data_IF_496292900026
#
_entry.id   IF_496292900026
#
_cell.length_a   1.000
_cell.length_b   1.000
_cell.length_c   1.000
_cell.angle_alpha   90.00
_cell.angle_beta   90.00
_cell.angle_gamma   90.00
#
_symmetry.space_group_name_H-M   'P 1'
#
loop_
_entity.id
_entity.type
_entity.pdbx_description
1 polymer ?
#
# COMPACT_ATOMS: atom_id res chain seq x y z
N UNK A 1 6.18 -6.31 -25.05
CA UNK A 1 6.56 -6.34 -23.52
C UNK A 1 5.30 -7.08 -23.29
N UNK A 2 6.36 -8.57 -22.88
CA UNK A 2 5.92 -9.95 -22.92
C UNK A 2 5.02 -9.76 -21.31
N UNK A 3 3.30 -9.38 -21.55
CA UNK A 3 2.12 -9.54 -20.55
C UNK A 3 1.93 -11.06 -20.43
N UNK A 4 1.33 -11.16 -18.98
CA UNK A 4 0.81 -12.53 -18.85
C UNK A 4 -0.65 -12.79 -19.11
N UNK A 5 -1.30 -11.66 -19.28
CA UNK A 5 -2.94 -11.63 -19.09
C UNK A 5 -3.40 -10.42 -20.11
N UNK A 6 -4.24 -10.75 -21.53
CA UNK A 6 -4.92 -9.77 -21.55
C UNK A 6 -6.59 -9.59 -21.43
N UNK A 7 -6.72 -8.13 -21.35
CA UNK A 7 -8.23 -7.69 -20.83
C UNK A 7 -8.91 -7.19 -22.31
N UNK A 8 -9.38 -8.24 -22.42
CA UNK A 8 -10.48 -7.14 -23.51
C UNK A 8 -12.31 -7.07 -23.27
N UNK A 9 -11.89 -5.94 -23.51
CA UNK A 9 -13.39 -5.00 -23.13
C UNK A 9 -13.58 -3.86 -23.91
N UNK A 10 -15.04 -3.67 -23.45
CA UNK A 10 -15.04 -2.32 -24.58
C UNK A 10 -14.85 -1.29 -23.94
N UNK A 11 -14.65 -0.18 -24.58
CA UNK A 11 -13.86 1.52 -23.93
C UNK A 11 -14.44 1.84 -23.01
N UNK A 12 -16.16 1.77 -23.07
CA UNK A 12 -17.15 2.06 -22.07
C UNK A 12 -17.41 1.73 -20.36
N UNK A 13 -16.75 0.64 -20.64
CA UNK A 13 -16.57 -0.46 -19.32
C UNK A 13 -14.99 0.10 -18.94
N UNK A 14 -14.10 0.61 -19.32
CA UNK A 14 -12.89 1.09 -18.63
C UNK A 14 -12.89 1.06 -17.12
N UNK A 15 -13.30 1.68 -16.24
CA UNK A 15 -13.43 1.50 -15.38
C UNK A 15 -13.17 0.19 -14.50
N UNK A 16 -13.92 -0.70 -14.52
CA UNK A 16 -14.27 -1.90 -14.36
C UNK A 16 -12.82 -3.07 -14.99
N UNK A 17 -12.44 -2.22 -16.01
CA UNK A 17 -11.36 -3.47 -16.58
C UNK A 17 -10.06 -2.57 -16.35
N UNK A 18 -9.59 -1.15 -15.81
CA UNK A 18 -9.02 -1.02 -15.01
C UNK A 18 -8.98 -1.45 -13.41
N UNK A 19 -9.78 -1.86 -12.47
CA UNK A 19 -9.90 -2.43 -11.78
C UNK A 19 -9.54 -4.09 -11.27
N UNK A 20 -9.71 -4.41 -12.70
CA UNK A 20 -9.79 -5.99 -12.86
C UNK A 20 -7.93 -6.23 -12.75
N UNK A 21 -7.74 -5.64 -13.99
CA UNK A 21 -5.91 -5.15 -13.87
C UNK A 21 -5.29 -5.01 -12.80
N UNK A 22 -5.76 -3.69 -12.04
CA UNK A 22 -5.20 -3.67 -10.40
C UNK A 22 -5.53 -5.03 -9.78
N UNK A 23 -6.66 -5.93 -10.10
CA UNK A 23 -6.37 -6.74 -8.72
C UNK A 23 -5.22 -8.16 -9.29
N UNK A 24 -5.46 -8.23 -10.82
CA UNK A 24 -4.05 -9.07 -11.51
C UNK A 24 -2.99 -8.62 -11.04
N UNK A 25 -2.14 -7.51 -11.08
CA UNK A 25 -1.40 -6.94 -11.21
C UNK A 25 -0.72 -7.07 -9.52
N UNK A 26 -1.90 -6.91 -8.55
CA UNK A 26 -1.53 -7.11 -7.39
C UNK A 26 -1.26 -8.54 -6.61
N UNK A 27 -2.06 -9.38 -7.94
CA UNK A 27 -1.19 -10.73 -6.93
C UNK A 27 -0.22 -11.37 -8.13
N UNK A 28 1.05 -10.48 -9.00
CA UNK A 28 1.73 -10.41 -9.63
C UNK A 28 1.46 -11.12 -11.00
N UNK A 29 0.41 -11.14 -11.54
CA UNK A 29 0.32 -11.14 -13.48
C UNK A 29 0.28 -9.88 -14.08
N UNK A 30 1.49 -10.05 -14.98
CA UNK A 30 1.17 -8.67 -15.76
C UNK A 30 0.47 -8.70 -17.25
N UNK A 31 -0.82 -7.74 -16.73
CA UNK A 31 -1.89 -7.45 -17.67
C UNK A 31 -1.20 -6.56 -19.13
N UNK A 32 -1.95 -6.92 -20.17
CA UNK A 32 -2.50 -5.98 -21.04
C UNK A 32 -3.40 -4.95 -21.63
N UNK A 33 -3.54 -4.12 -21.38
CA UNK A 33 -5.06 -3.00 -21.53
C UNK A 33 -4.95 -1.73 -22.69
N UNK A 34 -5.68 -1.79 -23.41
CA UNK A 34 -5.80 -1.19 -24.46
C UNK A 34 -5.60 0.38 -24.38
N UNK A 35 -5.85 0.88 -23.32
CA UNK A 35 -6.27 2.30 -22.47
C UNK A 35 -4.86 3.21 -21.86
N UNK A 36 -4.19 2.05 -21.95
CA UNK A 36 -2.93 2.04 -21.00
C UNK A 36 -1.43 1.61 -22.07
N UNK A 37 -1.53 0.61 -22.33
CA UNK A 37 -0.73 0.02 -23.42
C UNK A 37 -0.20 0.12 -25.16
N UNK A 38 -1.16 0.81 -25.19
CA UNK A 38 -1.35 1.49 -26.90
C UNK A 38 -1.03 3.10 -26.94
N UNK A 39 0.10 3.32 -27.64
CA UNK A 39 0.30 4.89 -27.30
C UNK A 39 -0.75 5.72 -28.07
N UNK A 40 -0.90 7.01 -27.59
CA UNK A 40 -1.96 7.78 -28.13
C UNK A 40 -1.49 8.53 -29.31
N UNK A 41 -2.57 8.06 -30.39
CA UNK A 41 -2.43 8.51 -31.38
C UNK A 41 -1.66 7.28 -32.41
N UNK A 42 -1.11 6.56 -32.34
CA UNK A 42 -1.09 5.01 -32.87
C UNK A 42 -2.19 4.91 -33.19
N UNK A 43 -1.76 3.76 -34.26
CA UNK A 43 -2.60 2.35 -35.06
C UNK A 43 -2.68 1.71 -33.97
N UNK A 44 -3.92 1.05 -33.59
CA UNK A 44 -4.16 -0.26 -32.84
C UNK A 44 -3.95 -1.11 -32.75
N UNK A 45 -3.99 -1.60 -34.23
CA UNK A 45 -4.40 -3.00 -34.04
C UNK A 45 -2.73 -3.91 -34.51
N UNK A 46 -1.83 -3.35 -34.40
CA UNK A 46 -0.30 -3.89 -34.49
C UNK A 46 -0.20 -3.76 -33.46
N UNK A 47 -0.70 -3.14 -32.18
CA UNK A 47 -0.33 -3.59 -30.55
C UNK A 47 -0.87 -4.40 -30.05
N UNK A 48 -2.05 -4.49 -30.58
CA UNK A 48 -3.16 -6.04 -30.47
C UNK A 48 -2.27 -6.66 -30.61
N UNK A 49 -2.40 -6.86 -32.29
CA UNK A 49 -1.64 -8.33 -32.74
C UNK A 49 -0.48 -8.37 -31.63
N UNK A 50 0.38 -7.81 -31.77
CA UNK A 50 1.59 -8.24 -30.78
C UNK A 50 1.15 -8.37 -29.41
N UNK A 51 0.72 -8.05 -29.06
CA UNK A 51 0.49 -8.37 -27.80
C UNK A 51 -0.51 -10.01 -27.47
N UNK A 52 -1.00 -9.75 -28.22
CA UNK A 52 -1.88 -11.24 -28.30
C UNK A 52 -1.13 -12.39 -28.66
N UNK A 53 -0.20 -12.09 -29.31
CA UNK A 53 0.95 -13.22 -29.44
C UNK A 53 1.86 -13.47 -28.62
N UNK A 54 2.08 -12.55 -27.53
CA UNK A 54 2.69 -12.50 -26.41
C UNK A 54 2.50 -13.36 -25.37
N UNK A 55 1.27 -12.76 -25.35
CA UNK A 55 -0.13 -13.64 -23.84
C UNK A 55 -0.14 -14.93 -23.39
N UNK A 56 -0.13 -14.94 -22.47
CA UNK A 56 -0.33 -16.26 -22.00
C UNK A 56 -2.06 -16.81 -22.01
N UNK A 57 -3.01 -16.05 -21.61
CA UNK A 57 -4.47 -16.12 -21.26
C UNK A 57 -5.40 -14.46 -21.36
N UNK A 58 -6.31 -14.82 -22.33
CA UNK A 58 -7.38 -13.69 -22.80
C UNK A 58 -8.42 -13.66 -21.57
N UNK A 59 -8.79 -12.84 -20.75
CA UNK A 59 -9.87 -12.22 -19.68
C UNK A 59 -10.97 -11.36 -20.65
N UNK A 60 -12.20 -11.57 -20.86
CA UNK A 60 -12.71 -10.99 -21.77
C UNK A 60 -14.13 -10.36 -20.75
N UNK A 61 -14.36 -9.18 -20.58
CA UNK A 61 -15.40 -8.45 -19.72
C UNK A 61 -16.78 -8.32 -20.63
N UNK A 62 -17.55 -9.49 -20.53
CA UNK A 62 -18.69 -9.35 -21.52
C UNK A 62 -19.79 -8.89 -21.05
N UNK A 63 -19.79 -7.28 -21.09
CA UNK A 63 -20.89 -6.17 -21.08
C UNK A 63 -21.88 -6.27 -22.40
N UNK A 64 -23.39 -5.35 -22.10
CA UNK A 64 -24.04 -5.04 -23.13
C UNK A 64 -23.40 -4.10 -24.79
N UNK A 65 -22.28 -3.41 -23.84
CA UNK A 65 -21.66 -2.96 -24.43
C UNK A 65 -20.29 -3.65 -25.23
N UNK A 66 -19.97 -4.32 -24.78
CA UNK A 66 -18.88 -5.69 -25.32
C UNK A 66 -20.12 -6.29 -26.32
N UNK A 67 -20.77 -6.58 -26.24
CA UNK A 67 -21.68 -7.71 -26.99
C UNK A 67 -22.30 -6.99 -28.26
N UNK A 68 -22.13 -5.68 -28.80
CA UNK A 68 -22.01 -4.72 -29.34
C UNK A 68 -20.83 -4.10 -30.36
N UNK A 69 -19.44 -4.49 -29.82
CA UNK A 69 -18.24 -3.81 -30.18
C UNK A 69 -18.53 -4.97 -31.42
N UNK A 70 -18.06 -4.25 -32.17
CA UNK A 70 -17.09 -4.85 -33.93
C UNK A 70 -15.62 -5.44 -33.55
N UNK A 71 -14.99 -4.34 -33.21
CA UNK A 71 -13.58 -4.33 -33.25
C UNK A 71 -12.94 -5.28 -31.79
N UNK A 72 -13.40 -5.94 -30.82
CA UNK A 72 -13.73 -6.88 -30.20
C UNK A 72 -13.99 -8.50 -30.82
N UNK A 73 -14.78 -8.68 -32.45
CA UNK A 73 -14.90 -9.72 -33.09
C UNK A 73 -13.48 -10.30 -33.60
N UNK A 74 -12.59 -9.24 -33.36
CA UNK A 74 -11.07 -9.83 -33.99
C UNK A 74 -10.62 -10.05 -33.05
N UNK A 75 -10.45 -9.61 -31.64
CA UNK A 75 -9.32 -9.59 -30.91
C UNK A 75 -10.03 -11.29 -30.42
N UNK A 76 -11.08 -11.75 -30.00
CA UNK A 76 -11.32 -13.15 -29.89
C UNK A 76 -10.92 -14.08 -31.46
N UNK A 77 -11.43 -13.95 -32.16
CA UNK A 77 -10.63 -14.39 -33.71
C UNK A 77 -9.18 -14.72 -33.43
N UNK A 78 -8.39 -13.76 -33.58
CA UNK A 78 -7.09 -13.41 -33.59
C UNK A 78 -6.25 -14.45 -32.24
N UNK A 79 -7.07 -14.24 -31.27
CA UNK A 79 -6.84 -15.18 -30.03
C UNK A 79 -7.11 -16.70 -29.84
N UNK A 80 -8.13 -17.01 -30.31
CA UNK A 80 -8.93 -18.15 -30.70
C UNK A 80 -8.37 -19.23 -31.87
N UNK A 81 -7.80 -18.72 -32.76
CA UNK A 81 -7.41 -19.18 -34.01
C UNK A 81 -5.91 -19.18 -34.44
N UNK A 82 -5.80 -18.24 -34.21
CA UNK A 82 -4.21 -18.06 -34.74
C UNK A 82 -3.39 -18.60 -33.70
N UNK A 83 -3.53 -17.87 -32.61
CA UNK A 83 -2.99 -17.83 -30.98
C UNK A 83 -3.69 -19.06 -30.28
N UNK A 84 -4.44 -19.24 -30.26
CA UNK A 84 -5.13 -21.09 -29.65
C UNK A 84 -4.75 -20.61 -28.50
N UNK A 85 -4.84 -19.16 -27.92
CA UNK A 85 -5.24 -19.02 -26.09
C UNK A 85 -6.27 -19.32 -25.52
N UNK A 86 -5.81 -19.95 -24.29
CA UNK A 86 -7.25 -19.45 -22.99
C UNK A 86 -8.25 -18.61 -23.07
N UNK A 87 -9.21 -18.43 -23.31
CA UNK A 87 -10.25 -17.40 -23.13
C UNK A 87 -11.40 -17.67 -21.96
N UNK A 88 -11.02 -16.65 -21.18
CA UNK A 88 -11.83 -16.77 -19.40
C UNK A 88 -12.86 -15.65 -19.82
N UNK A 89 -14.14 -15.90 -20.23
CA UNK A 89 -15.47 -14.34 -20.03
C UNK A 89 -15.83 -14.35 -18.59
N UNK A 90 -16.00 -13.18 -18.16
CA UNK A 90 -16.71 -12.43 -17.22
C UNK A 90 -17.74 -12.35 -18.06
N UNK A 91 -18.94 -12.79 -16.92
CA UNK A 91 -20.23 -12.74 -17.30
C UNK A 91 -20.54 -11.64 -16.46
N UNK A 92 -20.84 -10.26 -17.27
CA UNK A 92 -21.75 -9.31 -16.50
C UNK A 92 -22.93 -8.62 -17.23
N UNK A 93 -23.41 -9.43 -18.27
CA UNK A 93 -24.78 -8.98 -18.88
C UNK A 93 -25.39 -10.19 -19.33
N UNK A 94 -26.68 -10.93 -19.07
CA UNK A 94 -27.76 -11.20 -19.74
C UNK A 94 -28.30 -11.00 -20.90
N UNK A 95 -27.25 -10.32 -21.72
CA UNK A 95 -27.84 -10.42 -23.46
C UNK A 95 -27.29 -11.42 -23.70
N UNK A 96 -27.94 -11.63 -25.24
CA UNK A 96 -27.73 -13.15 -26.00
C UNK A 96 -26.39 -12.89 -26.65
N UNK A 97 -25.23 -13.46 -26.63
CA UNK A 97 -24.48 -13.93 -27.48
C UNK A 97 -24.78 -13.45 -29.02
N UNK A 98 -23.97 -12.66 -30.00
CA UNK A 98 -24.48 -12.86 -31.38
C UNK A 98 -23.06 -12.81 -32.40
N UNK A 99 -23.06 -13.01 -33.35
CA UNK A 99 -22.07 -12.73 -34.03
C UNK A 99 -20.93 -13.84 -34.13
N UNK A 100 -19.62 -13.12 -33.64
CA UNK A 100 -18.59 -14.22 -33.70
C UNK A 100 -18.17 -14.67 -32.52
N UNK A 101 -18.78 -13.60 -31.41
CA UNK A 101 -18.65 -14.12 -29.96
C UNK A 101 -19.65 -15.28 -29.59
N UNK A 102 -21.08 -15.17 -30.41
CA UNK A 102 -21.81 -16.27 -30.03
C UNK A 102 -20.72 -17.96 -30.75
N UNK A 103 -20.23 -17.68 -31.59
CA UNK A 103 -19.19 -19.04 -32.07
C UNK A 103 -18.33 -19.28 -31.65
N UNK A 104 -17.72 -18.53 -30.61
CA UNK A 104 -15.96 -19.06 -29.94
C UNK A 104 -16.45 -19.01 -28.29
N UNK A 105 -17.52 -18.04 -27.74
CA UNK A 105 -18.03 -18.02 -26.61
C UNK A 105 -19.30 -19.31 -25.66
N UNK A 106 -19.68 -20.06 -26.90
CA UNK A 106 -21.09 -20.48 -26.44
C UNK A 106 -20.88 -21.44 -25.85
N UNK A 107 -19.50 -22.15 -26.13
CA UNK A 107 -18.97 -23.66 -25.44
C UNK A 107 -17.67 -23.74 -24.47
N UNK A 108 -18.13 -22.14 -23.84
CA UNK A 108 -16.65 -22.40 -23.22
C UNK A 108 -17.42 -22.12 -21.32
N UNK A 109 -16.53 -22.19 -20.94
CA UNK A 109 -17.03 -21.88 -18.83
C UNK A 109 -16.82 -20.33 -18.80
N UNK A 110 -18.02 -19.91 -18.29
CA UNK A 110 -18.47 -18.74 -17.71
C UNK A 110 -18.17 -18.63 -16.34
N UNK A 111 -17.79 -17.27 -15.79
CA UNK A 111 -17.66 -16.50 -14.71
C UNK A 111 -18.85 -15.73 -14.27
N UNK A 112 -20.00 -16.35 -13.80
CA UNK A 112 -20.92 -14.90 -13.40
C UNK A 112 -20.45 -14.04 -12.69
N UNK A 113 -20.16 -12.61 -13.12
CA UNK A 113 -19.18 -11.97 -12.45
C UNK A 113 -19.45 -10.83 -12.47
N UNK A 114 -20.06 -10.17 -10.30
CA UNK A 114 -20.78 -9.25 -10.04
C UNK A 114 -19.90 -7.97 -9.50
N UNK A 115 -18.52 -8.51 -9.92
CA UNK A 115 -17.43 -7.62 -8.44
C UNK A 115 -16.93 -8.40 -7.15
N UNK A 116 -17.65 -9.75 -6.59
CA UNK A 116 -17.80 -10.29 -5.28
C UNK A 116 -16.46 -10.82 -5.33
N UNK A 117 -15.68 -11.03 -4.43
CA UNK A 117 -14.58 -11.78 -3.48
C UNK A 117 -14.40 -12.96 -3.95
N UNK A 118 -15.86 -13.95 -4.09
CA UNK A 118 -15.66 -15.56 -4.74
C UNK A 118 -15.18 -15.46 -6.06
N UNK A 119 -15.73 -14.30 -7.06
CA UNK A 119 -15.32 -14.63 -8.42
C UNK A 119 -14.37 -14.04 -9.00
N UNK A 120 -13.54 -13.21 -7.88
CA UNK A 120 -12.53 -12.77 -8.35
C UNK A 120 -11.57 -14.19 -7.58
N UNK A 121 -11.25 -14.75 -6.33
CA UNK A 121 -10.93 -15.76 -6.21
C UNK A 121 -10.85 -16.69 -7.62
N UNK A 122 -12.15 -16.99 -7.64
CA UNK A 122 -12.54 -18.62 -9.11
C UNK A 122 -11.40 -17.46 -10.63
N UNK A 123 -11.38 -16.49 -10.76
CA UNK A 123 -10.71 -15.71 -11.53
C UNK A 123 -9.28 -15.98 -11.74
N UNK A 124 -8.82 -16.27 -10.18
CA UNK A 124 -7.49 -15.72 -10.01
C UNK A 124 -6.67 -17.49 -9.75
N UNK A 125 -7.97 -18.68 -9.71
CA UNK A 125 -7.47 -19.54 -9.60
C UNK A 125 -7.42 -20.36 -10.95
N UNK A 126 -8.18 -19.94 -11.99
CA UNK A 126 -8.53 -19.62 -13.63
C UNK A 126 -7.10 -19.17 -13.76
N UNK A 127 -6.35 -18.30 -13.76
CA UNK A 127 -5.05 -17.67 -14.24
C UNK A 127 -4.13 -18.80 -14.13
N UNK A 128 -4.19 -18.70 -12.77
CA UNK A 128 -2.71 -19.57 -12.08
C UNK A 128 -2.87 -21.10 -12.91
N UNK A 129 -3.95 -21.69 -13.16
CA UNK A 129 -3.80 -22.96 -13.43
C UNK A 129 -3.15 -22.56 -15.24
N UNK A 130 -3.96 -21.89 -16.10
CA UNK A 130 -3.42 -21.32 -17.54
C UNK A 130 -2.16 -20.50 -17.21
N UNK A 131 -1.67 -20.18 -16.45
CA UNK A 131 -0.14 -19.37 -16.69
C UNK A 131 0.94 -20.49 -16.03
N UNK A 132 0.55 -21.32 -15.60
CA UNK A 132 1.44 -22.05 -14.72
C UNK A 132 2.45 -21.07 -13.71
N UNK A 133 1.65 -19.91 -13.13
CA UNK A 133 2.56 -19.48 -12.12
C UNK A 133 1.99 -19.53 -10.98
N UNK A 134 2.32 -19.56 -9.82
CA UNK A 134 1.56 -18.95 -8.46
C UNK A 134 1.44 -17.84 -8.50
N UNK A 135 0.10 -17.63 -7.74
CA UNK A 135 0.09 -15.99 -7.32
C UNK A 135 0.65 -15.52 -6.25
N UNK A 136 1.51 -14.41 -6.50
CA UNK A 136 2.06 -13.74 -5.76
C UNK A 136 1.10 -13.52 -4.46
N UNK A 137 1.74 -13.61 -2.90
CA UNK A 137 0.66 -13.19 -2.07
C UNK A 137 0.24 -11.65 -2.17
N UNK A 138 -1.52 -11.22 -2.28
CA UNK A 138 -2.04 -10.01 -2.50
C UNK A 138 -1.09 -9.26 -1.73
N UNK A 139 -0.04 -8.24 -3.10
CA UNK A 139 0.19 -6.87 -2.05
C UNK A 139 -0.71 -6.10 -2.07
N UNK A 140 -1.82 -5.89 -1.11
CA UNK A 140 -2.81 -5.03 -1.21
C UNK A 140 -1.85 -3.87 -0.84
N UNK A 141 -1.10 -4.34 0.11
CA UNK A 141 0.21 -3.06 0.10
C UNK A 141 0.70 -2.01 -0.79
N UNK A 142 0.81 -2.54 -2.51
CA UNK A 142 1.16 -2.14 -3.31
C UNK A 142 0.19 -1.35 -3.75
N UNK A 143 -1.50 -1.64 -3.84
CA UNK A 143 -2.81 -0.90 -4.27
C UNK A 143 -2.62 0.13 -3.63
N UNK A 144 -2.50 0.14 -2.55
CA UNK A 144 -2.96 1.51 -1.57
C UNK A 144 -2.20 2.49 -1.34
N UNK A 145 -0.93 2.29 -2.12
CA UNK A 145 0.15 3.53 -1.80
C UNK A 145 -0.05 3.90 -3.89
N UNK A 146 -0.23 4.86 -3.63
CA UNK A 146 -0.38 5.56 -5.22
C UNK A 146 0.89 6.17 -4.96
N UNK A 147 1.34 5.34 -5.75
CA UNK A 147 3.47 5.64 -5.73
C UNK A 147 4.10 6.28 -7.61
N UNK A 148 2.49 6.50 -8.04
CA UNK A 148 2.69 6.97 -9.12
C UNK A 148 3.67 8.57 -8.95
N UNK A 149 3.45 9.07 -7.65
CA UNK A 149 4.29 10.46 -6.42
C UNK A 149 5.52 10.41 -6.13
N UNK A 150 5.05 9.74 -5.06
CA UNK A 150 5.62 9.28 -3.75
C UNK A 150 6.18 7.90 -3.58
N UNK A 151 7.12 7.54 -3.34
CA UNK A 151 7.90 6.47 -3.37
C UNK A 151 8.45 6.23 -1.42
N UNK A 152 7.84 5.01 -0.96
CA UNK A 152 7.87 4.60 0.14
C UNK A 152 8.93 3.73 0.68
N UNK A 153 9.80 4.45 1.43
CA UNK A 153 11.06 3.72 2.12
C UNK A 153 10.40 3.18 3.49
N UNK A 154 11.22 2.03 4.00
CA UNK A 154 11.14 1.75 5.26
C UNK A 154 11.92 0.48 5.83
N UNK A 155 12.37 0.65 7.32
CA UNK A 155 12.84 -0.56 7.64
C UNK A 155 14.37 -0.34 7.30
N UNK A 156 15.19 -1.26 6.68
CA UNK A 156 15.98 -2.02 6.33
C UNK A 156 16.68 -0.98 5.04
N UNK A 157 15.65 -0.48 4.24
CA UNK A 157 15.79 0.50 2.51
C UNK A 157 16.26 1.77 3.19
N UNK A 158 16.27 2.24 4.13
CA UNK A 158 16.89 3.18 4.81
C UNK A 158 18.45 3.77 5.48
N UNK A 159 19.16 4.15 4.69
CA UNK A 159 20.54 4.52 4.60
C UNK A 159 20.56 5.73 5.15
N UNK A 160 21.62 6.07 6.02
CA UNK A 160 22.15 6.90 6.62
C UNK A 160 22.04 8.78 5.64
N UNK A 161 21.90 8.34 4.63
CA UNK A 161 21.73 10.02 3.89
C UNK A 161 20.06 10.21 3.85
N UNK A 162 19.04 9.18 4.18
CA UNK A 162 17.94 9.63 4.39
C UNK A 162 17.48 9.98 5.88
N UNK A 163 18.16 9.86 6.69
CA UNK A 163 18.22 10.04 7.86
C UNK A 163 18.65 11.63 8.14
N UNK A 164 20.09 11.91 7.25
CA UNK A 164 20.33 13.04 7.00
C UNK A 164 19.29 14.12 6.35
N UNK A 165 18.69 13.48 5.25
CA UNK A 165 17.00 14.58 4.58
C UNK A 165 16.45 14.66 5.85
N UNK A 166 15.76 13.58 6.73
CA UNK A 166 15.18 13.82 7.71
C UNK A 166 15.52 14.75 8.91
N UNK A 167 16.75 14.60 8.99
CA UNK A 167 17.20 16.48 9.97
C UNK A 167 16.86 17.43 9.35
N UNK A 168 16.96 17.20 8.27
CA UNK A 168 17.09 18.79 7.25
C UNK A 168 15.30 19.09 7.17
N UNK A 169 14.60 18.20 7.37
CA UNK A 169 13.12 18.50 7.52
C UNK A 169 12.98 18.86 8.83
N UNK A 170 13.80 18.59 9.79
CA UNK A 170 13.19 19.25 10.93
C UNK A 170 13.30 20.63 11.12
N UNK A 171 14.11 21.02 10.45
CA UNK A 171 14.51 22.26 10.65
C UNK A 171 13.95 23.44 9.83
N UNK A 172 12.97 22.27 8.70
CA UNK A 172 11.24 23.45 8.68
C UNK A 172 10.51 23.40 9.17
N UNK A 173 10.38 22.55 10.21
CA UNK A 173 8.91 21.73 11.19
C UNK A 173 9.01 22.51 12.40
N UNK A 174 9.88 22.33 13.24
CA UNK A 174 10.15 22.18 14.42
C UNK A 174 11.15 23.29 15.08
N UNK A 175 10.94 23.66 16.08
CA UNK A 175 11.80 24.61 16.93
C UNK A 175 13.54 24.37 17.00
N UNK A 176 14.80 25.06 17.28
CA UNK A 176 15.94 24.67 17.39
C UNK A 176 16.03 23.25 18.64
N UNK A 177 15.30 23.47 19.46
CA UNK A 177 15.52 22.50 20.62
C UNK A 177 14.52 20.98 20.13
N UNK A 178 13.94 20.66 19.39
CA UNK A 178 13.86 19.55 18.66
C UNK A 178 13.74 19.08 17.25
N UNK A 179 15.00 19.66 16.60
CA UNK A 179 15.54 19.12 15.64
C UNK A 179 16.39 18.13 16.19
N UNK A 180 16.16 17.15 15.45
CA UNK A 180 17.24 15.57 15.68
C UNK A 180 18.63 15.81 15.14
N UNK A 181 19.29 15.22 16.00
CA UNK A 181 20.91 14.86 15.97
C UNK A 181 21.22 13.58 15.27
N UNK A 182 21.40 14.31 14.45
CA UNK A 182 22.27 12.87 13.09
C UNK A 182 22.32 12.13 13.40
N UNK A 183 23.84 12.59 14.53
CA UNK A 183 24.82 10.70 15.11
C UNK A 183 23.67 9.67 15.90
N UNK A 184 23.20 10.55 16.86
CA UNK A 184 21.92 9.81 17.33
C UNK A 184 20.75 9.19 16.94
N UNK A 185 20.07 9.99 16.15
CA UNK A 185 19.25 9.48 14.74
C UNK A 185 20.19 7.79 13.82
N UNK A 186 21.18 7.91 13.85
CA UNK A 186 22.04 7.08 13.00
C UNK A 186 22.14 6.07 14.23
N UNK A 187 22.45 6.19 15.33
CA UNK A 187 22.47 4.98 15.77
C UNK A 187 21.42 4.41 16.36
N UNK A 188 20.33 5.08 16.75
CA UNK A 188 18.97 4.40 16.97
C UNK A 188 18.41 4.10 15.80
N UNK A 189 19.14 4.03 14.64
CA UNK A 189 19.04 2.95 13.32
C UNK A 189 19.58 2.50 13.48
N UNK A 190 21.25 2.05 13.93
CA UNK A 190 21.78 1.23 13.85
C UNK A 190 21.36 0.15 15.12
N UNK A 191 20.71 0.13 16.12
CA UNK A 191 20.46 -0.61 17.05
C UNK A 191 19.04 -1.13 16.69
N UNK A 192 18.04 -0.41 15.49
CA UNK A 192 16.52 -1.15 15.46
C UNK A 192 16.75 -0.15 13.26
N UNK A 193 16.82 -1.12 12.91
CA UNK A 193 16.47 -0.67 11.89
C UNK A 193 14.80 -0.77 10.97
N UNK A 194 13.65 -0.95 11.69
CA UNK A 194 12.70 -0.51 11.87
C UNK A 194 12.04 0.34 12.39
N UNK A 195 12.82 1.35 12.65
CA UNK A 195 11.91 2.42 13.51
C UNK A 195 11.48 4.01 12.23
N UNK A 196 12.38 3.60 11.27
CA UNK A 196 11.93 4.98 10.53
C UNK A 196 10.59 4.21 9.15
N UNK A 197 10.12 5.50 8.61
CA UNK A 197 9.37 5.31 7.39
C UNK A 197 9.67 6.70 6.88
N UNK A 198 9.62 6.75 5.76
CA UNK A 198 10.20 8.08 4.87
C UNK A 198 9.22 7.83 3.34
N UNK A 199 9.20 9.12 3.20
CA UNK A 199 8.78 9.15 1.78
C UNK A 199 9.44 10.10 0.87
N UNK A 200 9.88 9.46 -0.24
CA UNK A 200 10.74 10.24 -1.09
C UNK A 200 9.49 10.72 -2.48
N UNK A 201 9.96 11.63 -3.18
CA UNK A 201 9.71 12.68 -4.29
C UNK A 201 10.17 12.07 -5.26
N UNK A 202 9.65 11.36 -6.30
CA UNK A 202 9.80 10.63 -7.32
C UNK A 202 10.82 11.59 -8.23
N UNK A 203 10.16 12.49 -8.57
CA UNK A 203 10.64 13.48 -9.24
C UNK A 203 11.95 14.32 -9.01
N UNK A 204 11.84 14.68 -7.60
CA UNK A 204 13.07 15.41 -6.89
C UNK A 204 14.17 14.63 -6.57
N UNK A 205 13.99 13.40 -6.04
CA UNK A 205 14.64 12.40 -4.94
C UNK A 205 15.05 12.60 -4.05
N UNK A 206 14.55 13.78 -3.45
CA UNK A 206 14.60 14.22 -1.83
C UNK A 206 14.15 13.30 -1.04
N UNK A 207 14.07 13.14 0.34
CA UNK A 207 12.81 12.84 1.37
C UNK A 207 12.81 14.18 1.91
N UNK A 208 11.02 13.98 1.57
CA UNK A 208 9.83 15.13 1.71
C UNK A 208 9.38 14.60 3.32
N UNK A 209 8.97 13.77 3.83
CA UNK A 209 8.41 13.46 4.99
C UNK A 209 8.84 12.08 5.52
N UNK A 210 9.00 11.79 7.03
CA UNK A 210 9.24 11.14 7.85
C UNK A 210 8.17 10.99 9.04
N UNK A 211 8.63 9.29 9.16
CA UNK A 211 7.57 8.80 10.79
C UNK A 211 9.10 8.45 11.31
N UNK A 212 9.52 8.93 12.64
CA UNK A 212 10.12 7.61 13.45
C UNK A 212 9.53 7.48 14.78
N UNK A 213 9.57 6.25 14.65
CA UNK A 213 8.53 5.32 15.81
C UNK A 213 9.12 4.58 16.34
N UNK A 214 9.97 4.05 17.47
CA UNK A 214 10.71 3.45 18.28
C UNK A 214 9.65 2.05 19.15
N UNK A 215 10.37 1.01 19.43
CA UNK A 215 9.87 0.51 20.65
C UNK A 215 10.81 0.58 22.00
N UNK A 216 10.05 1.07 22.87
CA UNK A 216 10.18 1.38 23.69
C UNK A 216 10.19 0.85 25.03
N UNK A 217 11.08 0.59 26.27
CA UNK A 217 10.69 -0.29 27.70
C UNK A 217 9.75 0.66 28.30
N UNK A 218 9.17 0.07 29.53
CA UNK A 218 8.21 0.30 30.35
C UNK A 218 8.67 1.80 30.86
N UNK A 219 9.60 1.91 31.46
CA UNK A 219 10.62 3.05 32.24
C UNK A 219 10.79 3.95 31.13
N UNK A 220 11.32 4.24 30.15
CA UNK A 220 10.57 5.39 28.73
C UNK A 220 9.39 6.06 28.76
N UNK A 221 8.59 4.37 28.69
CA UNK A 221 7.27 5.14 28.47
C UNK A 221 6.58 5.71 29.60
N UNK A 222 6.87 5.68 30.94
CA UNK A 222 6.18 6.24 31.92
C UNK A 222 7.03 7.76 32.19
N UNK A 223 7.97 7.43 31.18
CA UNK A 223 8.88 8.70 31.67
C UNK A 223 7.91 10.09 30.84
N UNK A 224 7.80 9.73 29.71
CA UNK A 224 7.55 10.13 28.38
C UNK A 224 6.19 10.63 28.84
N UNK A 225 5.23 9.91 29.68
CA UNK A 225 4.11 9.64 29.66
C UNK A 225 3.27 11.14 30.96
N UNK A 226 4.01 10.74 31.88
CA UNK A 226 4.40 12.59 32.67
C UNK A 226 5.08 13.43 31.98
N UNK A 227 5.65 13.88 30.88
CA UNK A 227 5.78 15.00 29.96
C UNK A 227 7.65 15.04 30.61
N UNK A 228 8.41 14.17 31.32
CA UNK A 228 9.30 14.72 32.08
C UNK A 228 10.76 15.04 31.22
N UNK A 229 10.59 14.52 29.68
CA UNK A 229 11.74 13.93 29.08
C UNK A 229 11.44 14.80 27.54
N UNK A 230 12.48 15.31 26.63
CA UNK A 230 12.67 16.28 25.67
C UNK A 230 13.06 14.87 24.67
N UNK A 231 12.88 14.27 23.75
CA UNK A 231 12.63 13.03 23.20
C UNK A 231 14.75 13.45 22.20
N UNK A 232 15.45 14.26 22.24
CA UNK A 232 16.59 14.55 21.90
C UNK A 232 17.50 13.88 23.36
N UNK A 233 17.03 14.08 24.22
CA UNK A 233 18.20 13.15 25.55
C UNK A 233 17.63 11.81 25.77
N UNK A 234 16.75 11.30 25.08
CA UNK A 234 16.64 9.81 25.22
C UNK A 234 17.55 9.02 25.24
N UNK A 235 18.28 8.23 25.92
CA UNK A 235 19.37 7.22 25.63
C UNK A 235 18.73 6.09 25.04
N UNK A 236 20.11 5.43 24.13
CA UNK A 236 19.89 4.21 23.18
C UNK A 236 19.63 2.94 24.30
N UNK A 237 20.44 2.46 25.60
CA UNK A 237 19.48 1.66 26.38
C UNK A 237 18.16 2.17 26.05
N UNK A 238 17.51 2.78 26.51
CA UNK A 238 15.89 2.60 26.41
C UNK A 238 15.55 2.25 25.53
N UNK A 239 15.91 2.27 24.28
CA UNK A 239 14.99 2.14 22.50
C UNK A 239 15.17 0.37 22.15
N UNK A 240 14.11 -0.13 22.57
CA UNK A 240 14.69 -2.13 22.30
C UNK A 240 14.51 -2.07 20.70
N UNK A 241 15.15 -3.58 21.31
CA UNK A 241 15.59 -3.83 19.37
C UNK A 241 14.19 -5.33 19.21
N UNK A 242 13.89 -5.69 17.87
CA UNK A 242 13.19 -5.93 17.27
C UNK A 242 13.59 -7.85 17.38
N UNK A 243 14.60 -8.06 18.03
CA UNK A 243 15.43 -9.23 18.45
C UNK A 243 14.67 -10.49 18.36
N UNK A 244 13.80 -10.32 18.87
CA UNK A 244 12.73 -11.71 19.50
C UNK A 244 10.76 -11.18 19.71
N UNK A 245 10.38 -12.24 19.09
CA UNK A 245 8.85 -12.22 19.56
C UNK A 245 8.06 -11.84 20.51
N UNK A 246 7.90 -10.88 20.76
CA UNK A 246 7.35 -10.38 22.25
C UNK A 246 6.33 -9.01 21.56
N UNK A 247 5.73 -8.50 22.92
CA UNK A 247 4.62 -7.23 23.00
C UNK A 247 5.56 -5.92 23.66
N UNK A 248 5.65 -4.69 22.55
CA UNK A 248 6.49 -3.66 22.83
C UNK A 248 5.65 -2.61 23.25
N UNK A 249 5.69 -1.57 23.55
CA UNK A 249 5.48 0.26 23.57
C UNK A 249 6.12 0.82 22.29
N UNK A 250 5.08 1.36 21.50
CA UNK A 250 5.30 2.28 20.75
C UNK A 250 5.76 3.60 21.11
N UNK A 251 6.52 4.35 20.70
CA UNK A 251 6.69 5.27 20.72
C UNK A 251 6.98 5.98 19.65
N UNK A 252 5.96 7.30 18.92
CA UNK A 252 5.59 8.02 18.15
C UNK A 252 6.62 9.20 18.44
N UNK A 253 8.03 9.05 18.13
CA UNK A 253 8.89 10.05 18.24
C UNK A 253 8.48 11.29 17.62
N UNK A 254 8.84 11.02 16.31
CA UNK A 254 8.72 12.23 14.97
C UNK A 254 7.33 11.79 13.81
N UNK A 255 7.44 13.37 13.54
CA UNK A 255 6.58 13.26 12.46
C UNK A 255 6.26 14.46 11.93
N UNK A 256 7.21 14.43 10.46
CA UNK A 256 7.55 15.50 10.35
C UNK A 256 7.30 15.51 8.50
N UNK A 257 6.77 16.45 7.93
CA UNK A 257 6.67 16.84 6.39
C UNK A 257 7.06 18.10 5.95
N UNK A 258 7.43 17.99 4.90
CA UNK A 258 8.15 19.33 4.54
C UNK A 258 7.14 19.96 4.11
N UNK A 259 6.68 21.47 4.13
CA UNK A 259 5.37 22.06 4.76
C UNK A 259 5.66 22.89 3.20
N UNK A 260 5.88 22.23 2.14
CA UNK A 260 5.07 22.65 0.82
C UNK A 260 4.14 21.19 0.00
N UNK A 261 4.53 20.15 0.92
CA UNK A 261 3.65 18.98 0.70
C UNK A 261 2.36 18.77 1.31
N UNK A 262 2.45 19.92 2.23
CA UNK A 262 1.17 19.61 2.67
C UNK A 262 -0.19 19.65 2.02
N UNK A 263 -1.22 19.16 2.10
CA UNK A 263 -3.32 18.96 1.52
C UNK A 263 -2.11 18.34 -0.13
N UNK A 264 -1.19 17.43 0.17
CA UNK A 264 -0.42 16.31 -1.41
C UNK A 264 -0.95 14.90 -1.20
N UNK A 265 -1.74 14.53 0.05
CA UNK A 265 -2.20 13.14 0.58
C UNK A 265 -0.69 12.70 1.09
N UNK A 266 0.84 13.09 0.52
CA UNK A 266 1.63 12.66 1.12
C UNK A 266 1.61 12.50 3.00
N UNK A 267 0.73 13.32 3.64
CA UNK A 267 0.75 12.86 5.00
C UNK A 267 -0.47 11.35 5.68
N UNK A 268 -1.18 11.27 4.54
CA UNK A 268 -1.56 10.02 4.54
C UNK A 268 -0.96 8.97 4.02
N UNK A 269 0.14 9.07 3.22
CA UNK A 269 0.79 8.24 2.48
C UNK A 269 1.55 7.73 3.86
N UNK A 270 2.59 8.60 4.15
CA UNK A 270 3.17 8.52 5.90
C UNK A 270 2.56 7.87 6.92
N UNK A 271 1.29 7.64 7.01
CA UNK A 271 1.00 7.17 7.85
C UNK A 271 0.84 5.92 7.66
N UNK A 272 -0.27 5.64 6.26
CA UNK A 272 -0.61 3.95 5.90
C UNK A 272 1.00 3.35 5.36
N UNK A 273 2.44 3.71 5.44
CA UNK A 273 3.20 3.27 5.53
C UNK A 273 3.93 2.90 6.61
N UNK A 274 3.48 3.90 7.93
CA UNK A 274 3.43 3.23 9.32
C UNK A 274 3.33 1.97 9.38
N UNK A 275 2.05 2.25 8.95
CA UNK A 275 0.46 0.83 9.09
C UNK A 275 1.38 -0.22 8.57
N UNK A 276 1.84 -0.03 7.40
CA UNK A 276 2.59 -1.48 6.95
C UNK A 276 3.41 -1.93 7.28
N UNK A 277 4.61 -0.94 8.23
CA UNK A 277 5.38 -1.63 8.77
C UNK A 277 5.12 -2.28 10.04
N UNK A 278 3.98 -1.81 10.28
CA UNK A 278 3.53 -2.55 11.78
C UNK A 278 3.09 -3.85 10.99
N UNK A 279 2.19 -4.19 10.23
CA UNK A 279 1.47 -5.25 9.83
C UNK A 279 2.52 -5.76 9.69
N UNK A 280 3.89 -5.64 8.56
CA UNK A 280 5.04 -6.71 8.61
C UNK A 280 5.75 -7.20 9.53
N UNK A 281 5.93 -6.49 10.64
CA UNK A 281 6.40 -6.33 12.18
C UNK A 281 5.65 -7.62 13.02
N UNK A 282 4.10 -7.69 12.83
CA UNK A 282 3.05 -8.61 13.30
C UNK A 282 3.30 -10.01 12.68
N UNK A 283 3.33 -9.66 11.43
CA UNK A 283 3.99 -11.40 10.74
C UNK A 283 5.35 -11.71 11.28
N UNK A 284 5.85 -11.23 11.59
CA UNK A 284 7.56 -11.59 13.13
C UNK A 284 7.13 -12.02 14.33
N UNK A 285 6.08 -11.72 14.59
CA UNK A 285 5.33 -12.06 15.93
C UNK A 285 5.70 -10.95 17.05
N UNK A 286 5.97 -9.44 16.43
CA UNK A 286 6.42 -8.29 17.23
C UNK A 286 5.67 -7.82 17.20
N UNK A 287 4.52 -7.45 18.34
CA UNK A 287 3.56 -6.73 18.47
C UNK A 287 3.52 -5.14 19.57
N UNK A 288 2.92 -4.66 19.33
CA UNK A 288 2.30 -3.37 19.99
C UNK A 288 1.48 -3.42 20.92
N UNK A 289 1.44 -2.97 22.11
CA UNK A 289 0.56 -2.68 23.32
C UNK A 289 0.05 -1.47 23.48
N UNK A 290 0.82 -0.82 23.45
CA UNK A 290 0.54 1.07 23.89
C UNK A 290 1.50 1.73 23.08
N UNK A 291 0.76 2.62 23.15
CA UNK A 291 1.00 3.97 21.56
C UNK A 291 1.46 4.95 22.53
N UNK A 292 2.47 5.67 22.70
CA UNK A 292 2.52 6.96 23.27
C UNK A 292 3.29 8.22 22.22
N UNK A 293 3.10 9.24 22.56
CA UNK A 293 3.51 10.09 21.36
C UNK A 293 3.98 11.47 22.45
N UNK A 294 4.80 12.26 22.09
CA UNK A 294 5.08 13.72 22.56
C UNK A 294 4.59 14.61 21.10
N UNK A 295 3.91 15.46 20.89
CA UNK A 295 3.25 16.01 19.91
C UNK A 295 3.93 17.31 20.46
N UNK A 296 4.91 18.18 19.68
CA UNK A 296 5.63 18.97 19.62
C UNK A 296 5.05 19.99 18.28
N UNK A 297 4.71 18.94 17.41
CA UNK A 297 4.38 20.41 16.42
C UNK A 297 2.66 19.41 16.02
N UNK A 298 2.19 20.83 14.68
CA UNK A 298 0.91 20.72 14.66
C UNK A 298 0.53 19.47 13.99
N UNK A 299 1.34 18.74 13.25
CA UNK A 299 1.09 17.72 12.00
C UNK A 299 1.55 16.59 13.33
N UNK A 300 1.93 16.49 13.82
CA UNK A 300 2.15 15.20 15.31
C UNK A 300 0.53 15.41 16.00
N UNK A 301 0.20 16.46 16.42
CA UNK A 301 -1.21 16.75 17.01
C UNK A 301 -2.07 15.82 16.32
N UNK A 302 -2.06 16.50 15.07
CA UNK A 302 -3.12 15.97 13.72
C UNK A 302 -2.87 14.19 13.90
N UNK A 303 -2.21 13.89 13.97
CA UNK A 303 -2.01 12.66 13.54
C UNK A 303 -2.39 11.88 15.13
N UNK A 304 -2.05 12.36 16.04
CA UNK A 304 -2.39 11.37 17.52
C UNK A 304 -4.40 11.75 17.18
N UNK A 305 -4.76 13.19 17.37
CA UNK A 305 -6.01 13.54 16.96
C UNK A 305 -6.55 12.30 16.19
N UNK A 306 -6.60 12.16 14.69
CA UNK A 306 -7.09 11.49 13.54
C UNK A 306 -6.72 10.22 13.82
N UNK A 307 -5.87 9.43 14.31
CA UNK A 307 -6.00 7.88 15.09
C UNK A 307 -6.63 7.93 16.61
N UNK A 308 -7.36 8.98 16.76
CA UNK A 308 -8.15 8.67 18.14
C UNK A 308 -7.09 8.75 19.11
N UNK A 309 -5.99 8.97 19.29
CA UNK A 309 -5.34 8.94 20.74
C UNK A 309 -5.30 10.16 21.56
N UNK A 310 -6.08 9.82 22.91
CA UNK A 310 -6.25 10.63 24.36
C UNK A 310 -4.90 11.32 24.55
N UNK A 311 -5.16 12.89 24.88
CA UNK A 311 -4.25 13.41 25.48
C UNK A 311 -4.36 13.34 26.94
N UNK A 312 -3.11 12.71 27.32
CA UNK A 312 -3.12 12.61 28.98
C UNK A 312 -2.44 13.47 29.71
N UNK A 313 -1.72 14.21 29.07
CA UNK A 313 -1.18 15.39 30.18
C UNK A 313 -0.66 16.73 29.00
N UNK A 314 0.09 17.59 29.75
CA UNK A 314 1.25 18.99 29.08
C UNK A 314 2.19 18.61 29.86
N UNK A 315 3.00 18.20 28.73
CA UNK A 315 4.59 18.28 29.16
C UNK A 315 5.17 19.53 30.01
N UNK A 316 6.31 19.49 30.81
CA UNK A 316 7.01 20.37 31.24
C UNK A 316 7.46 21.25 30.46
N UNK A 317 7.46 21.09 28.88
CA UNK A 317 8.31 21.84 27.73
C UNK A 317 7.51 21.96 26.84
N UNK A 318 6.12 22.41 27.55
CA UNK A 318 4.92 22.97 26.69
C UNK A 318 4.57 22.03 25.32
N UNK A 319 4.27 20.94 25.32
CA UNK A 319 3.82 19.88 24.14
C UNK A 319 2.75 19.06 25.12
N UNK A 320 2.16 18.44 24.02
CA UNK A 320 1.33 17.68 24.33
C UNK A 320 1.46 16.58 24.49
N UNK A 321 1.26 14.98 25.31
CA UNK A 321 1.42 13.63 25.19
C UNK A 321 0.08 13.15 24.91
N UNK A 322 0.27 12.17 24.15
CA UNK A 322 -1.04 11.56 23.95
C UNK A 322 -0.66 9.89 24.01
N UNK A 323 -1.83 9.61 24.61
CA UNK A 323 -1.41 7.99 24.84
C UNK A 323 -3.05 7.09 23.86
N UNK A 324 -2.45 5.97 23.60
CA UNK A 324 -3.16 4.88 22.78
C UNK A 324 -2.94 3.41 23.00
N UNK A 325 -3.62 2.73 22.12
CA UNK A 325 -3.33 0.89 22.69
C UNK A 325 -4.13 0.10 21.37
N UNK A 326 -3.42 -0.53 21.23
CA UNK A 326 -3.62 -1.75 20.05
C UNK A 326 -4.09 -3.45 21.44
N UNK A 327 -3.56 -3.07 21.96
CA UNK A 327 -3.82 -4.16 23.32
C UNK A 327 -4.49 -3.74 24.79
N UNK A 328 -5.37 -3.83 24.63
CA UNK A 328 -6.83 -3.87 24.16
C UNK A 328 -7.10 -2.48 22.80
N UNK A 329 -7.66 -2.25 21.80
CA UNK A 329 -7.98 -1.49 20.44
C UNK A 329 -8.33 -0.59 21.68
N UNK A 330 -7.68 0.98 21.48
CA UNK A 330 -8.57 2.06 22.05
C UNK A 330 -8.22 2.70 20.81
N UNK A 331 -7.42 2.94 19.56
CA UNK A 331 -7.39 3.81 18.70
C UNK A 331 -7.89 3.62 17.63
N UNK A 332 -8.83 4.51 16.66
CA UNK A 332 -9.17 4.59 15.71
C UNK A 332 -8.63 3.98 14.36
N UNK A 333 -9.81 2.95 13.81
CA UNK A 333 -8.90 2.89 12.31
C UNK A 333 -9.50 3.73 11.88
N UNK A 334 -8.65 4.46 10.62
CA UNK A 334 -8.67 5.60 9.51
C UNK A 334 -8.78 5.18 8.00
N UNK A 335 -8.04 4.58 7.92
CA UNK A 335 -7.36 3.91 6.30
C UNK A 335 -7.85 2.39 6.77
N UNK A 336 -8.14 1.67 5.13
CA UNK A 336 -8.62 0.19 4.99
C UNK A 336 -7.20 -0.34 5.49
N UNK A 337 -5.73 0.06 5.65
CA UNK A 337 -4.80 -0.39 5.87
C UNK A 337 -4.88 -0.51 7.74
N UNK A 338 -5.60 0.78 8.55
CA UNK A 338 -5.10 0.41 9.55
C UNK A 338 -6.66 -0.16 10.44
N UNK A 339 -7.58 -0.94 9.35
CA UNK A 339 -8.64 -1.28 9.74
C UNK A 339 -7.97 -2.97 9.51
N UNK A 340 -7.37 -3.13 8.52
CA UNK A 340 -6.36 -4.54 8.11
C UNK A 340 -5.52 -5.09 9.39
N UNK A 341 -4.84 -4.06 9.75
CA UNK A 341 -3.88 -4.52 11.08
C UNK A 341 -5.04 -4.38 12.39
N UNK A 342 -6.40 -3.58 12.70
CA UNK A 342 -6.92 -4.21 13.79
C UNK A 342 -7.44 -5.35 13.53
N UNK A 343 -8.06 -6.32 13.00
CA UNK A 343 -8.77 -7.96 12.38
C UNK A 343 -7.47 -8.15 12.14
N UNK A 344 -6.18 -7.86 12.08
CA UNK A 344 -4.86 -9.09 12.40
C UNK A 344 -5.32 -9.04 14.51
N UNK A 345 -4.89 -7.85 15.04
CA UNK A 345 -4.41 -7.84 16.07
C UNK A 345 -5.79 -8.33 16.86
N UNK A 346 -7.18 -8.73 16.41
CA UNK A 346 -8.57 -9.37 16.85
C UNK A 346 -8.35 -10.90 16.96
N UNK A 347 -7.55 -10.97 16.11
CA UNK A 347 -6.76 -12.47 16.07
C UNK A 347 -5.90 -13.07 17.20
N UNK A 348 -5.54 -11.96 18.00
CA UNK A 348 -4.37 -12.34 18.93
C UNK A 348 -5.38 -12.64 20.70
N UNK A 349 -5.22 -13.95 20.61
CA UNK A 349 -5.79 -14.88 21.98
C UNK A 349 -5.29 -13.71 22.92
N UNK A 350 -5.36 -13.09 23.37
CA UNK A 350 -4.91 -12.10 24.55
C UNK A 350 -5.47 -11.89 25.61
#
# INVERSE_FOLDING_TARGET
>A
MKKDVFISYSTKDRPLAESLVNFLEGHGFSCFISSRDIPLGATWAPYIIDALEEIKVMVILFTENYNKSVQVDREITVCCDLEKKPVIPLKLSEEPLTGIKKFYLSNINWIDFKGEKEQYDILLKSIIINIGKEAEPNDETKLILDESTYKVHCGKEIPPQMIFEAVEIDKLVYNDSYIGNYDNCVKWWKKNKYIYVMLEDIKTKKIIGYINAMPINNTLYEIIKKGEIIDVTINDENIETYDLPDTYNLYISSVALHPKYHNSGAFKLLYDALILLIIELFKREIYFSKVIADAVSPIGEKLCKYIGMVKCEDSKHQSKIFEGSLLPINIRYTTRLSKKLFDLYKTLNL
#
